data_IF_148346717691
#
_entry.id   IF_148346717691
#
_cell.length_a   1.000
_cell.length_b   1.000
_cell.length_c   1.000
_cell.angle_alpha   90.00
_cell.angle_beta   90.00
_cell.angle_gamma   90.00
#
_symmetry.space_group_name_H-M   'P 1'
#
loop_
_entity.id
_entity.type
_entity.pdbx_description
1 polymer ?
#
# COMPACT_ATOMS: atom_id res chain seq x y z
N UNK A 1 7.48 0.00 -16.83
CA UNK A 1 5.95 0.30 -17.71
C UNK A 1 5.17 -0.42 -17.06
N UNK A 2 3.75 -0.05 -16.78
CA UNK A 2 2.59 -0.31 -16.11
C UNK A 2 1.90 -1.48 -17.54
N UNK A 3 2.25 -2.85 -16.75
CA UNK A 3 1.22 -3.71 -17.35
C UNK A 3 0.35 -4.06 -16.81
N UNK A 4 -1.10 -3.75 -17.45
CA UNK A 4 -2.45 -3.82 -17.41
C UNK A 4 -2.59 -4.83 -16.83
N UNK A 5 -1.85 -6.73 -16.87
CA UNK A 5 -2.08 -7.69 -17.01
C UNK A 5 -1.29 -8.56 -15.25
N UNK A 6 -0.95 -7.16 -15.10
CA UNK A 6 -0.36 -7.20 -13.18
C UNK A 6 -0.99 -6.19 -12.61
N UNK A 7 -2.26 -6.46 -11.96
CA UNK A 7 -2.59 -5.41 -11.15
C UNK A 7 -1.83 -5.10 -10.15
N UNK A 8 -1.17 -6.58 -9.47
CA UNK A 8 -0.84 -6.55 -8.17
C UNK A 8 0.57 -5.63 -7.44
N UNK A 9 0.40 -4.45 -8.22
CA UNK A 9 1.70 -3.44 -7.77
C UNK A 9 2.72 -4.21 -8.38
N UNK A 10 4.20 -3.15 -8.28
CA UNK A 10 5.20 -3.43 -8.03
C UNK A 10 6.01 -4.13 -7.18
N UNK A 11 5.75 -3.47 -5.81
CA UNK A 11 6.85 -3.54 -4.76
C UNK A 11 6.22 -4.82 -4.13
N UNK A 12 7.18 -5.42 -3.32
CA UNK A 12 7.19 -7.00 -2.41
C UNK A 12 6.94 -6.36 -1.22
N UNK A 13 5.69 -7.56 -0.84
CA UNK A 13 5.03 -7.15 0.66
C UNK A 13 6.64 -6.87 1.74
N UNK A 14 6.80 -8.23 1.85
CA UNK A 14 7.49 -8.19 3.20
C UNK A 14 9.17 -7.50 2.97
N UNK A 15 9.70 -7.26 2.05
CA UNK A 15 11.14 -6.39 2.01
C UNK A 15 11.25 -5.59 1.33
N UNK A 16 10.19 -4.90 0.98
CA UNK A 16 10.12 -3.18 -0.05
C UNK A 16 8.81 -2.84 1.22
N UNK A 17 7.63 -3.27 0.91
CA UNK A 17 6.17 -2.36 1.57
C UNK A 17 6.14 -2.45 3.16
N UNK A 18 6.49 -3.45 3.62
CA UNK A 18 6.46 -3.50 5.33
C UNK A 18 7.57 -2.82 5.64
N UNK A 19 8.60 -2.59 5.41
CA UNK A 19 9.41 -1.95 5.85
C UNK A 19 9.62 -0.26 6.21
N UNK A 20 9.25 0.12 4.94
CA UNK A 20 8.49 1.51 4.35
C UNK A 20 7.62 1.98 5.42
N UNK A 21 6.55 1.36 5.41
CA UNK A 21 5.36 1.36 6.16
C UNK A 21 5.63 1.11 7.32
N UNK A 22 6.66 0.56 8.27
CA UNK A 22 6.77 0.54 9.59
C UNK A 22 7.89 1.70 9.89
N UNK A 23 8.53 2.45 9.07
CA UNK A 23 9.20 3.93 9.14
C UNK A 23 8.78 4.80 9.36
N UNK A 24 7.71 5.06 7.99
CA UNK A 24 6.31 6.47 7.83
C UNK A 24 5.59 6.22 9.01
N UNK A 25 4.61 5.05 9.49
CA UNK A 25 4.13 4.99 10.71
C UNK A 25 4.56 5.41 11.99
N UNK A 26 5.90 4.98 12.28
CA UNK A 26 6.63 5.42 12.83
C UNK A 26 6.89 7.00 13.24
N UNK A 27 6.67 7.47 12.00
CA UNK A 27 7.26 8.95 11.85
C UNK A 27 5.56 9.72 11.99
N UNK A 28 4.34 9.23 12.61
CA UNK A 28 3.16 9.53 12.35
C UNK A 28 3.08 9.89 11.14
N UNK A 29 3.18 9.16 9.97
CA UNK A 29 2.21 9.06 8.65
C UNK A 29 1.52 8.10 8.02
N UNK A 30 1.08 7.48 7.10
CA UNK A 30 0.44 6.31 7.11
C UNK A 30 1.11 5.54 6.09
N UNK A 31 0.35 4.42 5.54
CA UNK A 31 0.71 3.67 4.56
C UNK A 31 0.12 2.53 4.27
N UNK A 32 -1.06 2.47 3.04
CA UNK A 32 -2.32 1.86 2.56
C UNK A 32 -1.78 1.12 1.08
N UNK A 33 -2.57 -0.22 0.58
CA UNK A 33 -2.55 -0.62 -0.50
C UNK A 33 -3.69 0.08 -0.83
N UNK A 34 -4.22 0.95 -0.76
CA UNK A 34 -5.34 1.62 -1.08
C UNK A 34 -6.69 1.54 -0.72
N UNK A 35 -6.88 0.04 0.03
CA UNK A 35 -8.09 -0.39 0.51
C UNK A 35 -7.71 -0.71 1.53
N UNK A 36 -6.59 -1.13 2.08
CA UNK A 36 -6.16 -1.93 3.83
C UNK A 36 -4.72 -0.68 3.83
N UNK A 37 -4.47 -1.43 5.67
CA UNK A 37 -3.19 -0.64 6.05
C UNK A 37 -2.19 -1.94 5.70
N UNK A 38 -1.29 -1.62 5.30
CA UNK A 38 0.35 -2.14 4.67
C UNK A 38 0.22 -3.29 5.69
N UNK A 39 0.52 -2.85 6.89
CA UNK A 39 1.26 -3.55 8.45
C UNK A 39 0.62 -5.13 8.38
N UNK A 40 -1.05 -4.34 8.10
CA UNK A 40 -2.21 -5.41 8.36
C UNK A 40 -2.47 -6.51 7.21
N UNK A 41 -2.03 -6.71 6.22
CA UNK A 41 -2.00 -7.57 4.84
C UNK A 41 -1.45 -8.36 5.18
N UNK A 42 -2.00 -10.16 5.68
CA UNK A 42 -1.64 -11.59 5.44
C UNK A 42 -0.85 -11.44 4.20
N UNK A 43 0.60 -12.36 4.46
CA UNK A 43 1.51 -12.39 3.07
C UNK A 43 0.92 -13.90 2.78
N UNK A 44 0.66 -13.78 1.39
CA UNK A 44 0.70 -15.36 0.87
C UNK A 44 1.45 -15.56 0.32
N UNK A 45 2.77 -15.11 0.35
CA UNK A 45 4.16 -15.75 -0.50
C UNK A 45 5.16 -14.66 0.08
N UNK A 46 6.67 -15.46 -0.13
CA UNK A 46 7.50 -14.86 0.31
C UNK A 46 7.89 -13.60 -0.91
N UNK A 47 7.61 -13.71 -2.49
CA UNK A 47 7.56 -12.97 -3.36
C UNK A 47 6.04 -11.98 -3.78
N UNK A 48 5.28 -11.87 -2.55
CA UNK A 48 3.95 -11.16 -2.86
C UNK A 48 4.15 -9.41 -3.05
N UNK A 49 3.72 -9.44 -4.42
CA UNK A 49 3.61 -7.63 -4.50
C UNK A 49 2.25 -7.20 -4.27
N UNK A 50 2.19 -6.09 -3.97
CA UNK A 50 1.04 -5.11 -3.28
C UNK A 50 1.69 -3.66 -3.89
N UNK A 51 0.44 -3.02 -4.32
CA UNK A 51 0.44 -1.34 -4.23
C UNK A 51 0.71 -0.55 -2.87
N UNK A 52 1.24 0.33 -3.22
CA UNK A 52 1.84 1.43 -1.87
C UNK A 52 1.88 2.39 -2.07
N UNK A 53 0.86 2.76 -1.37
CA UNK A 53 0.29 4.70 -1.08
C UNK A 53 1.02 4.96 0.06
N UNK A 54 2.14 5.94 0.26
CA UNK A 54 2.46 6.21 1.57
C UNK A 54 3.17 7.40 1.44
N UNK A 55 2.89 8.00 2.94
CA UNK A 55 3.20 9.72 3.14
C UNK A 55 2.02 10.05 4.79
N UNK A 56 2.23 11.36 4.06
CA UNK A 56 1.08 12.36 5.50
C UNK A 56 0.26 11.82 5.47
N UNK A 57 -0.60 11.17 6.63
CA UNK A 57 -1.58 10.60 6.98
C UNK A 57 -3.05 11.27 6.81
N UNK A 58 -3.34 12.45 6.52
CA UNK A 58 -4.40 13.03 5.76
C UNK A 58 -4.40 12.44 4.16
N UNK A 59 -3.13 13.25 3.55
CA UNK A 59 -3.26 12.83 2.10
C UNK A 59 -3.41 11.55 1.62
N UNK A 60 -2.77 10.56 2.29
CA UNK A 60 -3.35 9.20 2.23
C UNK A 60 -4.43 8.77 2.13
N UNK A 61 -5.11 8.78 3.37
CA UNK A 61 -6.58 8.60 3.42
C UNK A 61 -7.64 9.34 3.03
N UNK A 62 -7.53 10.55 2.37
CA UNK A 62 -8.07 10.88 1.24
C UNK A 62 -8.06 10.27 -0.46
N UNK A 63 -6.92 10.15 -0.36
CA UNK A 63 -6.05 8.99 -1.76
C UNK A 63 -7.33 7.71 -1.73
N UNK A 64 -7.21 7.07 -0.33
CA UNK A 64 -7.78 6.02 0.02
C UNK A 64 -9.71 6.13 -0.02
N UNK A 65 -9.90 7.25 0.23
CA UNK A 65 -11.72 8.14 -0.02
C UNK A 65 -11.67 7.87 -1.25
N UNK A 66 -10.87 8.33 -2.15
CA UNK A 66 -11.01 8.81 -3.81
C UNK A 66 -11.05 7.02 -4.27
N UNK A 67 -10.26 6.46 -4.14
CA UNK A 67 -9.68 5.11 -4.79
C UNK A 67 -11.43 4.29 -4.25
N UNK A 68 -11.68 4.02 -3.45
CA UNK A 68 -13.23 3.55 -2.84
C UNK A 68 -14.43 3.89 -3.38
N UNK A 69 -14.61 5.12 -4.15
CA UNK A 69 -15.60 6.15 -4.70
C UNK A 69 -15.49 5.22 -6.07
N UNK A 70 -14.02 5.52 -6.42
CA UNK A 70 -13.73 5.00 -7.88
C UNK A 70 -14.08 4.02 -8.73
N UNK A 71 -13.95 2.87 -7.21
CA UNK A 71 -14.34 1.65 -7.65
C UNK A 71 -15.08 0.56 -7.33
N UNK A 72 -16.58 1.87 -7.18
CA UNK A 72 -18.11 1.26 -7.25
C UNK A 72 -18.37 1.12 -9.01
#
# INVERSE_FOLDING_TARGET
TKDPKRPTGKLRLLYEANPLAYVVEQAGGYASTGYERILDVEPDGLHQRVPLIIGSKLDVLEYEEFAKKNNM
#
